data_IF_000452646649
#
_entry.id   IF_000452646649
#
_cell.length_a   1.000
_cell.length_b   1.000
_cell.length_c   1.000
_cell.angle_alpha   90.00
_cell.angle_beta   90.00
_cell.angle_gamma   90.00
#
_symmetry.space_group_name_H-M   'P 1'
#
loop_
_entity.id
_entity.type
_entity.pdbx_description
1 polymer ?
#
# COMPACT_ATOMS: atom_id res chain seq x y z
N UNK A 1 -0.10 -8.74 1.57
CA UNK A 1 1.50 -9.11 2.55
C UNK A 1 1.83 -10.17 1.98
N UNK A 2 2.62 -10.40 1.05
CA UNK A 2 3.41 -11.77 0.94
C UNK A 2 4.18 -11.59 1.71
N UNK A 3 5.61 -11.07 1.82
CA UNK A 3 6.43 -10.70 2.47
C UNK A 3 6.63 -10.40 3.70
N UNK A 4 6.44 -9.01 4.19
CA UNK A 4 6.02 -8.10 5.30
C UNK A 4 4.31 -9.27 6.10
N UNK A 5 4.21 -10.09 6.63
CA UNK A 5 3.27 -10.56 6.84
C UNK A 5 2.99 -9.91 8.14
N UNK A 6 1.48 -10.13 8.45
CA UNK A 6 1.03 -9.23 9.99
C UNK A 6 1.91 -9.80 10.81
N UNK A 7 1.67 -11.51 10.87
CA UNK A 7 2.38 -11.96 11.89
C UNK A 7 3.91 -11.72 12.15
N UNK A 8 5.29 -12.24 10.94
CA UNK A 8 6.04 -11.13 11.20
C UNK A 8 6.60 -9.99 11.21
N UNK A 9 5.64 -8.93 10.79
CA UNK A 9 5.90 -7.44 11.42
C UNK A 9 5.79 -7.36 13.31
N UNK A 10 4.94 -8.41 13.37
CA UNK A 10 4.15 -8.29 14.79
C UNK A 10 5.36 -9.12 15.76
N UNK A 11 6.05 -10.01 15.60
CA UNK A 11 7.04 -10.60 15.79
C UNK A 11 8.25 -10.20 15.66
N UNK A 12 9.06 -9.33 14.81
CA UNK A 12 9.86 -8.80 14.86
C UNK A 12 9.85 -7.48 15.81
N UNK A 13 8.79 -6.87 15.80
CA UNK A 13 8.92 -5.76 17.36
C UNK A 13 8.33 -6.63 18.95
N UNK A 14 8.29 -7.63 18.76
CA UNK A 14 8.16 -8.40 20.19
C UNK A 14 9.88 -8.81 20.18
N UNK A 15 10.47 -8.53 21.63
CA UNK A 15 11.82 -8.48 22.22
C UNK A 15 12.03 -10.11 22.45
N UNK A 16 10.91 -10.56 22.65
CA UNK A 16 10.95 -12.26 23.38
C UNK A 16 11.33 -13.07 21.68
N UNK A 17 10.40 -12.45 20.87
CA UNK A 17 11.00 -13.09 19.52
C UNK A 17 12.21 -13.14 18.34
N UNK A 18 12.41 -11.51 19.17
CA UNK A 18 13.09 -11.01 18.06
C UNK A 18 13.99 -11.82 17.42
N UNK A 19 15.42 -12.47 18.46
CA UNK A 19 16.11 -12.87 17.51
C UNK A 19 15.75 -14.59 16.29
N UNK A 20 14.63 -15.13 16.92
CA UNK A 20 13.91 -16.22 16.46
C UNK A 20 13.55 -15.78 14.59
N UNK A 21 12.89 -14.27 15.05
CA UNK A 21 12.11 -13.64 14.20
C UNK A 21 13.28 -13.12 12.67
N UNK A 22 14.69 -12.64 13.56
CA UNK A 22 15.40 -11.95 12.85
C UNK A 22 15.78 -12.49 11.08
N UNK A 23 15.67 -13.41 11.26
CA UNK A 23 16.52 -14.33 9.95
C UNK A 23 15.28 -14.50 9.23
N UNK A 24 13.88 -14.48 9.77
CA UNK A 24 12.36 -14.40 8.78
C UNK A 24 12.78 -13.28 8.26
N UNK A 25 13.07 -11.96 9.32
CA UNK A 25 12.85 -10.76 8.64
C UNK A 25 13.75 -10.77 6.95
N UNK A 26 15.19 -10.54 7.71
CA UNK A 26 16.21 -10.92 6.34
C UNK A 26 15.59 -11.15 5.13
N UNK A 27 15.58 -12.42 5.40
CA UNK A 27 14.95 -13.29 4.33
C UNK A 27 13.77 -12.43 3.50
N UNK A 28 12.87 -11.88 3.95
CA UNK A 28 11.73 -11.34 3.65
C UNK A 28 12.21 -10.02 3.02
N UNK A 29 13.24 -9.41 3.38
CA UNK A 29 13.50 -8.02 3.09
C UNK A 29 14.56 -8.87 1.53
N UNK A 30 15.13 -9.33 1.84
CA UNK A 30 16.43 -10.66 0.49
C UNK A 30 14.62 -11.01 -0.85
N UNK A 31 14.21 -11.09 -0.12
CA UNK A 31 12.94 -11.96 -1.34
C UNK A 31 12.04 -10.72 -1.89
N UNK A 32 11.66 -9.75 -0.98
CA UNK A 32 11.10 -8.54 -1.43
C UNK A 32 11.94 -7.47 -2.91
N UNK A 33 13.18 -7.60 -2.25
CA UNK A 33 13.84 -6.83 -2.73
C UNK A 33 14.15 -7.39 -4.48
N UNK A 34 14.42 -8.49 -4.24
CA UNK A 34 14.45 -9.21 -5.83
C UNK A 34 12.93 -9.49 -6.65
N UNK A 35 12.15 -9.41 -6.03
CA UNK A 35 10.75 -8.95 -6.60
C UNK A 35 10.63 -7.41 -7.23
N UNK A 36 10.73 -6.29 -6.41
CA UNK A 36 10.73 -4.93 -6.56
C UNK A 36 11.73 -4.98 -7.71
N UNK A 37 12.88 -5.42 -7.72
CA UNK A 37 13.99 -5.46 -8.86
C UNK A 37 13.09 -5.83 -10.15
N UNK A 38 12.45 -7.16 -10.41
CA UNK A 38 11.85 -7.46 -11.29
C UNK A 38 10.11 -6.64 -11.64
N UNK A 39 10.26 -4.93 -10.66
CA UNK A 39 8.99 -4.30 -11.47
C UNK A 39 9.89 -3.39 -12.40
N UNK A 40 11.11 -2.89 -12.56
CA UNK A 40 11.37 -2.22 -13.14
C UNK A 40 10.89 -1.52 -14.73
N UNK A 41 10.70 -2.45 -15.16
CA UNK A 41 10.54 -2.57 -16.57
C UNK A 41 8.52 -2.45 -16.47
N UNK A 42 7.98 -2.42 -15.58
CA UNK A 42 6.53 -1.79 -15.17
C UNK A 42 6.41 -0.69 -14.54
N UNK A 43 7.44 -0.59 -13.91
CA UNK A 43 7.08 0.79 -13.14
C UNK A 43 7.29 2.30 -14.13
N UNK A 44 6.83 3.55 -14.52
CA UNK A 44 7.75 4.16 -14.87
C UNK A 44 9.06 4.59 -13.87
N UNK A 45 10.07 4.94 -14.69
CA UNK A 45 11.59 5.52 -13.95
C UNK A 45 11.43 6.19 -12.54
N UNK A 46 11.07 7.27 -12.99
CA UNK A 46 10.88 8.37 -11.38
C UNK A 46 10.11 7.48 -10.37
N UNK A 47 9.35 6.69 -10.56
CA UNK A 47 8.37 6.04 -9.48
C UNK A 47 9.72 5.11 -8.98
N UNK A 48 10.07 4.15 -9.75
CA UNK A 48 11.16 3.07 -9.37
C UNK A 48 12.32 3.90 -8.40
N UNK A 49 12.88 4.91 -8.98
CA UNK A 49 14.23 5.63 -8.03
C UNK A 49 13.43 5.97 -6.80
N UNK A 50 12.30 7.15 -6.72
CA UNK A 50 11.81 7.60 -5.39
C UNK A 50 11.54 6.18 -4.59
N UNK A 51 11.29 4.81 -4.58
CA UNK A 51 11.39 3.51 -4.16
C UNK A 51 12.46 3.64 -3.38
N UNK A 52 13.90 3.57 -4.41
CA UNK A 52 15.15 3.16 -3.68
C UNK A 52 15.67 4.25 -3.00
N UNK A 53 15.13 5.74 -3.08
CA UNK A 53 15.47 6.74 -2.46
C UNK A 53 14.32 6.98 -0.88
N UNK A 54 13.61 6.71 -1.07
CA UNK A 54 12.43 6.87 0.34
C UNK A 54 11.86 5.54 0.49
N UNK A 55 12.25 5.10 2.05
CA UNK A 55 12.00 3.60 2.46
C UNK A 55 10.18 4.54 3.42
N UNK A 56 9.30 4.01 2.73
CA UNK A 56 7.52 4.32 3.29
C UNK A 56 7.64 3.84 4.67
N UNK A 57 8.22 3.08 5.68
CA UNK A 57 8.28 2.54 6.41
C UNK A 57 8.49 3.83 7.72
N UNK A 58 7.32 3.82 9.27
CA UNK A 58 7.43 4.58 9.82
C UNK A 58 7.39 5.57 9.21
N UNK A 59 6.92 5.89 7.68
CA UNK A 59 5.90 7.59 7.41
C UNK A 59 4.82 7.70 7.82
N UNK A 60 3.84 8.83 7.70
CA UNK A 60 2.81 8.66 8.06
C UNK A 60 1.63 8.94 6.64
N UNK A 61 0.85 8.07 6.90
CA UNK A 61 -0.15 8.41 5.74
C UNK A 61 -1.04 10.18 6.27
N UNK A 62 -1.47 10.99 5.61
CA UNK A 62 -1.53 12.19 5.54
C UNK A 62 -2.71 12.30 4.96
N UNK A 63 -3.17 11.41 3.94
CA UNK A 63 -4.59 11.50 3.02
C UNK A 63 -4.92 10.67 1.99
N UNK A 64 -6.04 10.01 1.91
CA UNK A 64 -6.32 8.63 0.68
C UNK A 64 -7.84 9.36 0.15
N UNK A 65 -7.64 9.78 -0.95
CA UNK A 65 -9.02 10.59 -1.78
C UNK A 65 -8.93 9.67 -3.03
N UNK A 66 -10.28 8.83 -2.95
CA UNK A 66 -10.86 8.30 -4.36
C UNK A 66 -11.73 8.70 -4.80
N UNK A 67 -11.69 9.37 -6.77
CA UNK A 67 -12.47 9.64 -7.62
C UNK A 67 -13.31 8.76 -8.19
N UNK A 68 -14.46 8.57 -8.10
CA UNK A 68 -15.64 8.14 -9.38
C UNK A 68 -15.17 6.67 -8.52
N UNK A 69 -15.03 6.42 -6.83
CA UNK A 69 -15.36 4.83 -6.07
C UNK A 69 -16.34 5.42 -5.65
N UNK A 70 -17.35 3.84 -5.51
CA UNK A 70 -18.59 3.81 -4.97
C UNK A 70 -18.92 2.42 -4.51
N UNK A 71 -18.47 2.95 -3.11
CA UNK A 71 -18.64 1.67 -1.90
C UNK A 71 -19.58 0.97 -1.58
N UNK A 72 -20.56 1.19 -2.85
CA UNK A 72 -21.95 0.37 -2.74
C UNK A 72 -21.71 -0.95 -3.32
N UNK A 73 -22.09 -1.70 -2.10
CA UNK A 73 -21.95 -3.19 -3.08
C UNK A 73 -22.55 -3.51 -4.53
N UNK A 74 -22.25 -4.48 -5.09
CA UNK A 74 -22.58 -4.72 -6.54
C UNK A 74 -24.19 -5.27 -6.74
N UNK A 75 -24.90 -4.43 -6.55
CA UNK A 75 -26.55 -4.54 -6.55
C UNK A 75 -26.37 -4.03 -8.53
N UNK A 76 -27.28 -5.38 -9.35
CA UNK A 76 -27.35 -5.08 -10.48
C UNK A 76 -27.78 -3.99 -11.17
N UNK A 77 -27.35 -3.24 -12.04
CA UNK A 77 -27.84 -2.08 -12.86
C UNK A 77 -27.26 -1.08 -12.04
N UNK A 78 -27.02 -0.41 -12.10
CA UNK A 78 -26.32 1.31 -11.44
C UNK A 78 -25.65 0.75 -13.11
N UNK A 79 -25.79 2.39 -13.91
CA UNK A 79 -25.21 2.63 -14.92
C UNK A 79 -23.70 2.46 -14.79
N UNK A 80 -22.88 2.08 -15.67
CA UNK A 80 -21.49 2.22 -15.35
C UNK A 80 -20.61 3.45 -15.68
N UNK A 81 -20.49 4.32 -14.60
CA UNK A 81 -19.69 5.23 -15.16
C UNK A 81 -18.27 4.87 -15.09
N UNK A 82 -18.19 5.18 -17.09
CA UNK A 82 -17.21 4.75 -17.28
C UNK A 82 -15.83 5.35 -16.99
N UNK A 83 -15.86 5.86 -15.98
CA UNK A 83 -14.41 6.34 -15.55
C UNK A 83 -14.08 5.94 -14.90
N UNK A 84 -12.53 5.47 -14.91
CA UNK A 84 -11.81 5.19 -14.26
C UNK A 84 -11.62 5.56 -12.85
N UNK A 85 -11.37 4.79 -11.98
CA UNK A 85 -11.14 5.27 -10.57
C UNK A 85 -9.44 5.47 -10.25
N UNK A 86 -9.39 6.90 -9.80
CA UNK A 86 -8.55 7.35 -9.70
C UNK A 86 -7.72 7.43 -8.07
N UNK A 87 -6.90 7.39 -7.72
CA UNK A 87 -6.72 7.27 -6.18
C UNK A 87 -5.67 7.85 -5.58
N UNK A 88 -5.64 9.00 -5.20
CA UNK A 88 -4.69 10.05 -4.41
C UNK A 88 -4.23 9.74 -3.09
N UNK A 89 -3.05 9.39 -2.85
CA UNK A 89 -2.35 8.83 -1.37
C UNK A 89 -1.51 9.97 -1.25
N UNK A 90 -1.41 10.28 0.41
CA UNK A 90 -0.48 11.70 0.42
C UNK A 90 0.54 10.52 2.24
N UNK A 91 1.56 11.14 1.55
CA UNK A 91 2.14 10.22 2.33
C UNK A 91 3.55 11.34 3.39
N UNK A 92 3.53 11.50 4.54
CA UNK A 92 4.44 12.21 5.22
C UNK A 92 5.61 11.67 5.28
N UNK A 93 6.35 11.63 5.01
CA UNK A 93 8.01 11.09 4.94
C UNK A 93 9.36 11.91 5.58
N UNK A 94 9.53 12.09 6.73
CA UNK A 94 10.78 13.33 7.12
C UNK A 94 10.38 14.25 7.12
N UNK A 95 11.02 15.52 5.97
CA UNK A 95 10.31 16.75 6.02
C UNK A 95 9.73 17.03 4.55
N UNK A 96 9.47 16.15 4.42
CA UNK A 96 8.34 15.90 2.57
C UNK A 96 7.16 15.68 3.00
N UNK A 97 6.83 16.02 2.03
CA UNK A 97 4.87 14.93 1.34
C UNK A 97 5.54 14.21 0.21
N UNK A 98 5.01 12.81 -0.57
CA UNK A 98 5.00 12.03 -1.37
C UNK A 98 4.15 12.00 -2.06
N UNK A 99 3.54 12.22 -3.03
CA UNK A 99 1.99 12.08 -3.89
C UNK A 99 2.25 10.67 -4.48
N UNK A 100 1.52 10.15 -4.84
CA UNK A 100 0.71 8.73 -5.22
C UNK A 100 -0.23 8.86 -5.83
N UNK A 101 -0.18 9.27 -7.05
CA UNK A 101 -1.22 9.22 -8.16
C UNK A 101 -1.51 7.52 -8.84
N UNK A 102 -2.53 6.70 -8.52
CA UNK A 102 -2.88 5.63 -8.89
C UNK A 102 -4.16 6.14 -10.06
N UNK A 103 -4.11 4.78 -11.37
CA UNK A 103 -4.65 5.52 -12.24
C UNK A 103 -4.94 4.13 -12.89
N UNK A 104 -6.08 4.01 -13.13
CA UNK A 104 -7.12 2.84 -13.49
C UNK A 104 -6.96 1.57 -12.52
N UNK A 105 -7.74 1.95 -11.50
CA UNK A 105 -7.88 1.61 -9.60
C UNK A 105 -9.01 0.69 -10.45
N UNK A 106 -8.76 -0.73 -10.58
CA UNK A 106 -9.88 -1.67 -9.77
C UNK A 106 -10.67 -1.97 -8.72
N UNK A 107 -9.82 -1.98 -7.51
CA UNK A 107 -9.94 -2.29 -6.64
C UNK A 107 -9.18 -1.38 -5.27
N UNK A 108 -10.15 -1.32 -4.24
CA UNK A 108 -9.61 -0.64 -2.76
C UNK A 108 -9.76 -1.65 -1.63
N UNK A 109 -9.23 -2.57 -1.21
CA UNK A 109 -9.67 -3.16 -0.09
C UNK A 109 -8.94 -3.04 1.22
N UNK A 110 -9.74 -2.32 2.25
CA UNK A 110 -9.12 -2.44 3.65
C UNK A 110 -9.14 -3.94 4.34
N UNK A 111 -8.39 -3.95 5.05
CA UNK A 111 -8.95 -5.02 5.81
C UNK A 111 -8.35 -5.15 7.00
N UNK A 112 -9.08 -5.11 8.20
CA UNK A 112 -9.30 -4.37 9.59
C UNK A 112 -8.76 -5.58 10.63
N UNK A 113 -7.99 -5.60 11.28
CA UNK A 113 -8.30 -6.36 12.43
C UNK A 113 -9.15 -6.48 13.40
N UNK A 114 -10.28 -5.18 13.78
CA UNK A 114 -11.66 -5.30 14.39
C UNK A 114 -12.43 -5.78 12.81
N UNK A 115 -13.14 -6.11 12.53
CA UNK A 115 -14.44 -6.43 11.85
C UNK A 115 -15.09 -5.09 11.75
N UNK A 116 -15.15 -4.62 11.31
CA UNK A 116 -16.58 -3.37 10.91
C UNK A 116 -16.09 -1.64 10.72
N UNK A 117 -15.23 -1.28 10.48
CA UNK A 117 -14.51 -0.04 10.19
C UNK A 117 -15.15 0.47 8.99
N UNK A 118 -15.74 1.25 8.74
CA UNK A 118 -16.33 2.08 7.34
C UNK A 118 -15.36 2.85 6.75
N UNK A 119 -15.30 2.82 4.94
CA UNK A 119 -14.60 3.88 4.55
C UNK A 119 -14.42 5.35 4.89
N UNK A 120 -15.76 5.87 5.40
CA UNK A 120 -15.81 7.51 5.80
C UNK A 120 -15.42 7.71 7.44
N UNK A 121 -15.10 6.42 8.12
CA UNK A 121 -14.64 7.00 9.54
C UNK A 121 -12.76 7.17 8.93
N UNK A 122 -12.67 6.96 8.15
CA UNK A 122 -10.76 6.75 7.81
C UNK A 122 -9.75 7.88 7.94
N UNK A 123 -10.50 8.85 7.04
CA UNK A 123 -9.38 10.32 6.74
C UNK A 123 -8.62 10.99 7.67
N UNK A 124 -9.26 10.74 9.10
CA UNK A 124 -8.54 11.41 9.86
C UNK A 124 -7.45 10.93 10.73
N UNK A 125 -7.41 9.58 10.29
CA UNK A 125 -5.91 8.99 11.33
C UNK A 125 -5.94 7.78 10.63
N UNK A 126 -5.77 7.32 8.85
CA UNK A 126 -4.75 6.29 8.70
C UNK A 126 -3.55 5.59 9.73
N UNK A 127 -2.75 6.59 10.03
CA UNK A 127 -1.81 6.19 10.96
C UNK A 127 -0.73 6.18 10.29
N UNK A 128 0.54 5.35 10.61
CA UNK A 128 1.47 5.25 10.81
C UNK A 128 1.90 4.20 9.54
N UNK A 129 2.73 4.27 8.79
CA UNK A 129 3.05 2.86 7.74
C UNK A 129 4.07 1.96 8.76
N UNK A 130 3.40 0.80 8.86
CA UNK A 130 4.77 -0.29 9.66
C UNK A 130 5.40 -0.58 8.34
N UNK A 131 4.81 -1.54 7.58
CA UNK A 131 5.50 -1.86 5.91
C UNK A 131 4.47 -1.59 4.98
N UNK A 132 5.48 -2.11 3.56
CA UNK A 132 4.69 -1.51 2.28
C UNK A 132 5.01 -2.62 1.22
N UNK A 133 4.40 -3.03 0.19
CA UNK A 133 5.01 -4.13 -0.41
C UNK A 133 4.37 -3.32 -1.85
N UNK A 134 5.19 -2.91 -3.04
CA UNK A 134 4.61 -3.23 -4.13
C UNK A 134 4.99 -4.01 -5.11
N UNK A 135 3.97 -5.04 -5.85
CA UNK A 135 3.71 -5.88 -5.49
C UNK A 135 3.22 -6.48 -7.67
N UNK A 136 3.65 -7.58 -8.41
CA UNK A 136 2.93 -7.36 -9.30
C UNK A 136 1.07 -8.61 -9.11
N UNK A 137 0.59 -7.86 -9.51
CA UNK A 137 -0.65 -9.09 -9.40
C UNK A 137 -1.05 -9.61 -10.16
N UNK A 138 -0.49 -9.10 -11.73
CA UNK A 138 -0.98 -10.22 -12.92
C UNK A 138 -0.22 -9.24 -14.08
N UNK A 139 -0.14 -9.91 -15.23
CA UNK A 139 0.19 -8.98 -16.37
C UNK A 139 0.10 -7.97 -16.72
N UNK A 140 -1.30 -7.43 -16.25
CA UNK A 140 -1.78 -5.81 -16.63
C UNK A 140 -2.09 -5.07 -15.01
N UNK A 141 -2.01 -5.57 -14.07
CA UNK A 141 -2.13 -5.04 -12.87
C UNK A 141 -1.01 -5.15 -11.93
N UNK A 142 -0.69 -4.13 -11.00
CA UNK A 142 -0.02 -4.02 -9.80
C UNK A 142 -0.55 -3.79 -8.84
N UNK A 143 -0.33 -3.87 -7.84
CA UNK A 143 -0.97 -4.03 -6.39
C UNK A 143 0.15 -3.09 -5.16
N UNK A 144 -0.47 -2.54 -4.09
CA UNK A 144 0.31 -1.46 -3.72
C UNK A 144 -0.32 -1.81 -2.26
N UNK A 145 0.12 -2.54 -1.57
CA UNK A 145 -0.46 -2.85 -0.21
C UNK A 145 0.55 -2.16 1.13
N UNK A 146 -0.24 -1.38 2.05
CA UNK A 146 0.22 -1.11 3.39
C UNK A 146 -0.31 -1.79 4.45
N UNK A 147 0.81 -2.01 5.19
CA UNK A 147 0.38 -2.50 6.95
C UNK A 147 0.67 -1.38 7.18
N UNK A 148 -0.60 -1.27 8.24
CA UNK A 148 -0.31 -0.08 9.00
C UNK A 148 0.12 -0.59 10.41
N UNK A 149 0.46 0.82 11.49
CA UNK A 149 0.92 0.12 12.83
C UNK A 149 0.01 -0.36 13.43
N UNK A 150 -1.57 -0.04 12.97
CA UNK A 150 -2.52 -0.38 14.14
C UNK A 150 -2.96 -2.58 13.66
N UNK A 151 -1.65 -2.90 12.78
CA UNK A 151 -1.88 -3.92 12.04
C UNK A 151 -2.95 -4.24 10.92
N UNK A 152 -3.75 -2.75 10.80
CA UNK A 152 -4.77 -3.00 9.39
C UNK A 152 -4.28 -2.87 8.48
N UNK A 153 -4.29 -3.20 7.06
CA UNK A 153 -3.90 -3.20 5.62
C UNK A 153 -4.41 -2.69 4.81
N UNK A 154 -4.20 -1.57 4.07
CA UNK A 154 -4.72 -0.98 2.77
C UNK A 154 -3.91 -1.68 1.57
N UNK A 155 -4.97 -2.20 0.63
CA UNK A 155 -4.08 -2.79 -0.80
C UNK A 155 -5.04 -2.07 -1.76
N UNK A 156 -4.24 -1.54 -2.57
CA UNK A 156 -4.48 -0.82 -4.19
C UNK A 156 -4.55 -1.79 -5.33
N UNK A 157 -5.13 -1.67 -6.06
CA UNK A 157 -4.65 -2.54 -7.08
C UNK A 157 -4.99 -1.20 -8.63
N UNK A 158 -3.65 -1.74 -9.32
CA UNK A 158 -3.66 -0.38 -10.26
C UNK A 158 -3.13 -0.60 -11.45
N UNK A 159 -3.26 0.08 -12.56
CA UNK A 159 -2.43 -0.59 -13.88
C UNK A 159 -1.09 0.63 -14.01
N UNK A 160 -1.50 2.33 -13.27
CA UNK A 160 -0.75 2.97 -13.54
C UNK A 160 -0.61 3.72 -12.48
N UNK A 161 0.79 4.21 -11.92
CA UNK A 161 1.25 5.09 -10.82
C UNK A 161 2.03 5.78 -11.17
N UNK A 162 1.65 7.45 -10.74
CA UNK A 162 3.01 8.64 -10.65
C UNK A 162 3.41 8.58 -9.13
N UNK A 163 4.60 9.14 -8.73
CA UNK A 163 4.53 9.27 -7.47
C UNK A 163 5.69 10.98 -7.68
N UNK A 164 5.73 11.81 -6.90
CA UNK A 164 6.18 13.41 -6.90
C UNK A 164 6.31 13.99 -5.44
N UNK A 165 7.30 14.47 -5.17
CA UNK A 165 7.07 15.61 -3.89
C UNK A 165 6.17 16.40 -4.03
N UNK A 166 5.30 16.71 -2.82
CA UNK A 166 4.23 17.52 -2.67
C UNK A 166 4.37 18.92 -2.48
#
# INVERSE_FOLDING_TARGET
MKYFTKKLWADIQNEKKYEETRDLWDNAVSEYHKQFEGLKSRLPVDVYEIYKQYSLHDSRIVSLEAVNYSPIKRSNKSKRSNKSICVTLKISIDDNILIFEYKNVTDINFKYSVENQKFEDINDNLGYIGYDELTEKNKNYLMHEFLLSTGNTIEIIFKNVKVFLG
#
